data_IF_915191134443
#
_entry.id   IF_915191134443
#
_cell.length_a   1.000
_cell.length_b   1.000
_cell.length_c   1.000
_cell.angle_alpha   90.00
_cell.angle_beta   90.00
_cell.angle_gamma   90.00
#
_symmetry.space_group_name_H-M   'P 1'
#
loop_
_entity.id
_entity.type
_entity.pdbx_description
1 polymer ?
#
# COMPACT_ATOMS: atom_id res chain seq x y z
N UNK A 1 77.11 -4.14 -27.23
CA UNK A 1 77.05 -5.72 -26.95
C UNK A 1 77.34 -6.02 -25.71
N UNK A 2 76.52 -6.44 -24.75
CA UNK A 2 76.82 -7.15 -23.71
C UNK A 2 77.07 -6.95 -22.45
N UNK A 3 77.20 -6.73 -21.34
CA UNK A 3 77.89 -6.91 -19.99
C UNK A 3 76.18 -7.24 -18.88
N UNK A 4 76.46 -8.26 -18.43
CA UNK A 4 75.77 -9.20 -17.66
C UNK A 4 75.99 -9.04 -16.26
N UNK A 5 75.24 -8.60 -15.25
CA UNK A 5 75.60 -9.24 -14.01
C UNK A 5 74.18 -9.49 -12.75
N UNK A 6 74.02 -10.80 -13.08
CA UNK A 6 73.59 -11.88 -11.81
C UNK A 6 72.81 -11.44 -10.92
N UNK A 7 71.72 -12.14 -10.71
CA UNK A 7 70.88 -12.31 -9.03
C UNK A 7 70.10 -11.92 -8.15
N UNK A 8 69.48 -11.83 -8.10
CA UNK A 8 68.74 -11.21 -6.28
C UNK A 8 66.90 -11.79 -6.76
N UNK A 9 66.97 -13.55 -5.99
CA UNK A 9 65.75 -13.70 -5.98
C UNK A 9 65.36 -13.25 -4.68
N UNK A 10 64.26 -12.07 -4.26
CA UNK A 10 63.55 -12.07 -3.30
C UNK A 10 61.82 -12.19 -3.70
N UNK A 11 61.89 -13.57 -2.76
CA UNK A 11 61.15 -13.90 -2.40
C UNK A 11 59.59 -12.96 -1.15
N UNK A 12 58.94 -12.27 -2.40
CA UNK A 12 58.15 -11.68 -1.01
C UNK A 12 56.51 -12.11 -1.27
N UNK A 13 56.22 -12.99 -0.25
CA UNK A 13 55.34 -13.34 0.64
C UNK A 13 53.85 -12.72 -0.24
N UNK A 14 52.47 -14.23 -0.54
CA UNK A 14 51.52 -13.94 -0.35
C UNK A 14 50.82 -12.55 0.73
N UNK A 15 49.75 -12.24 0.25
CA UNK A 15 48.79 -11.69 0.98
C UNK A 15 47.58 -11.08 0.52
N UNK A 16 46.68 -12.64 -0.03
CA UNK A 16 45.19 -12.63 -0.39
C UNK A 16 44.81 -12.02 0.71
N UNK A 17 44.05 -10.85 0.61
CA UNK A 17 43.32 -9.65 1.29
C UNK A 17 41.43 -10.48 0.21
N UNK A 18 41.08 -10.79 1.16
CA UNK A 18 39.83 -11.69 0.91
C UNK A 18 39.17 -10.37 2.08
N UNK A 19 38.86 -9.47 1.18
CA UNK A 19 37.91 -8.59 1.50
C UNK A 19 36.21 -9.36 2.05
N UNK A 20 35.75 -9.06 3.11
CA UNK A 20 34.38 -9.66 3.58
C UNK A 20 33.47 -8.29 2.87
N UNK A 21 32.83 -8.37 1.35
CA UNK A 21 32.37 -7.61 1.11
C UNK A 21 30.66 -7.78 2.44
N UNK A 22 31.02 -6.60 3.04
CA UNK A 22 29.51 -6.33 3.89
C UNK A 22 28.25 -5.81 3.07
N UNK A 23 27.76 -7.18 2.79
CA UNK A 23 26.16 -6.54 2.04
C UNK A 23 25.27 -6.16 3.03
N UNK A 24 25.61 -4.85 2.92
CA UNK A 24 23.79 -3.71 3.93
C UNK A 24 22.92 -4.37 3.21
N UNK A 25 22.32 -5.46 3.76
CA UNK A 25 20.75 -5.75 2.79
C UNK A 25 20.33 -4.39 3.62
N UNK A 26 19.98 -3.52 2.74
CA UNK A 26 19.25 -2.23 3.29
C UNK A 26 17.53 -2.90 3.07
N UNK A 27 16.90 -3.16 4.62
CA UNK A 27 15.84 -3.09 4.47
C UNK A 27 15.23 -1.45 4.51
N UNK A 28 14.88 -1.59 3.38
CA UNK A 28 13.66 -0.39 2.67
C UNK A 28 12.57 -0.22 3.44
N UNK A 29 12.04 1.05 3.87
CA UNK A 29 10.61 1.12 5.02
C UNK A 29 10.05 0.00 3.86
N UNK A 30 9.06 -1.03 4.75
CA UNK A 30 8.07 -1.83 4.31
C UNK A 30 7.03 -0.93 3.90
N UNK A 31 6.72 -0.85 2.73
CA UNK A 31 5.39 0.64 2.74
C UNK A 31 4.08 -0.86 2.59
N UNK A 32 2.92 -0.55 3.57
CA UNK A 32 1.80 -1.40 3.39
C UNK A 32 1.34 -1.05 2.97
N UNK A 33 0.77 -2.19 1.78
CA UNK A 33 -0.09 -2.22 0.31
C UNK A 33 -1.03 -1.70 0.80
N UNK A 34 -1.69 -0.79 0.15
CA UNK A 34 -3.20 -0.64 0.17
C UNK A 34 -3.76 -1.96 -0.17
N UNK A 35 -4.97 -1.40 0.09
CA UNK A 35 -6.65 -3.14 -0.18
C UNK A 35 -7.51 -2.40 -0.88
N UNK A 36 -8.34 -2.77 -1.90
CA UNK A 36 -9.06 -2.06 -2.31
C UNK A 36 -10.52 -3.71 -2.74
N UNK A 37 -11.53 -2.93 -2.79
CA UNK A 37 -12.70 -4.05 -2.95
C UNK A 37 -13.84 -3.16 -3.54
N UNK A 38 -14.43 -4.35 -4.50
CA UNK A 38 -15.52 -4.13 -5.57
C UNK A 38 -16.55 -4.37 -5.34
N UNK A 39 -17.92 -3.36 -5.45
CA UNK A 39 -19.18 -4.03 -5.46
C UNK A 39 -19.49 -3.46 -7.23
N UNK A 40 -20.15 -3.66 -7.67
CA UNK A 40 -20.66 -3.87 -9.60
C UNK A 40 -18.91 -2.93 -9.62
N UNK A 41 -18.59 -2.23 -10.50
CA UNK A 41 -17.67 -1.13 -11.12
C UNK A 41 -17.41 0.16 -10.65
N UNK A 42 -17.84 -0.09 -8.87
CA UNK A 42 -17.59 1.01 -7.93
C UNK A 42 -16.28 0.32 -6.72
N UNK A 43 -15.30 1.09 -6.69
CA UNK A 43 -14.56 0.94 -6.09
C UNK A 43 -14.10 1.72 -4.23
N UNK A 44 -14.14 0.53 -3.34
CA UNK A 44 -13.80 1.54 -1.81
C UNK A 44 -12.29 0.85 -1.56
N UNK A 45 -11.41 1.81 -1.73
CA UNK A 45 -9.97 1.93 -1.04
C UNK A 45 -9.74 1.83 -0.05
N UNK A 46 -8.76 1.21 0.87
CA UNK A 46 -7.67 1.57 1.88
C UNK A 46 -6.72 1.63 1.73
N UNK A 47 -5.44 2.96 2.15
CA UNK A 47 -4.23 2.61 1.79
C UNK A 47 -3.47 3.73 2.76
N UNK A 48 -2.43 2.97 3.61
CA UNK A 48 -1.65 4.55 4.46
C UNK A 48 -0.94 5.50 3.26
N UNK A 49 -0.58 6.88 3.75
CA UNK A 49 -0.65 7.74 2.95
C UNK A 49 0.09 8.57 4.29
N UNK A 50 1.37 9.09 3.72
CA UNK A 50 2.07 9.91 5.10
C UNK A 50 1.87 9.67 6.53
N UNK A 51 1.82 8.38 7.01
CA UNK A 51 1.73 7.47 8.20
C UNK A 51 -0.05 7.79 8.67
N UNK A 52 -0.58 8.14 8.21
CA UNK A 52 -2.34 8.13 7.61
C UNK A 52 -2.79 7.06 7.11
N UNK A 53 -4.19 6.54 7.13
CA UNK A 53 -4.96 5.82 6.69
C UNK A 53 -6.11 6.43 5.42
N UNK A 54 -5.83 5.99 4.83
CA UNK A 54 -6.87 7.57 3.89
C UNK A 54 -7.46 6.11 3.15
N UNK A 55 -8.67 6.82 3.19
CA UNK A 55 -10.20 5.95 3.07
C UNK A 55 -10.92 5.96 1.35
N UNK A 56 -10.89 5.86 0.54
CA UNK A 56 -11.38 6.13 -0.85
C UNK A 56 -13.07 5.60 -0.97
N UNK A 57 -13.90 6.38 -1.37
CA UNK A 57 -15.10 5.74 -2.18
C UNK A 57 -15.01 6.13 -3.86
N UNK A 58 -14.86 5.16 -5.01
CA UNK A 58 -14.84 5.61 -6.14
C UNK A 58 -16.58 4.79 -6.76
N UNK A 59 -17.08 6.30 -7.58
CA UNK A 59 -18.11 6.08 -8.49
C UNK A 59 -17.75 5.89 -9.79
N UNK A 60 -17.51 5.06 -10.20
CA UNK A 60 -16.69 4.50 -11.59
C UNK A 60 -17.95 4.21 -12.50
N UNK A 61 -19.37 4.66 -12.42
CA UNK A 61 -20.63 4.30 -13.01
C UNK A 61 -20.94 5.91 -12.98
N UNK A 62 -21.34 6.60 -14.00
CA UNK A 62 -21.99 8.38 -14.17
C UNK A 62 -23.01 7.33 -14.77
N UNK A 63 -24.09 7.30 -13.70
CA UNK A 63 -25.26 6.11 -13.58
C UNK A 63 -26.45 7.06 -12.55
N UNK A 64 -26.54 7.90 -11.58
CA UNK A 64 -26.71 8.16 -11.03
C UNK A 64 -26.83 7.45 -9.60
N UNK A 65 -26.15 6.57 -9.05
CA UNK A 65 -26.12 5.86 -7.86
C UNK A 65 -25.07 6.54 -6.88
N UNK A 66 -24.94 6.53 -5.51
CA UNK A 66 -24.08 7.47 -4.42
C UNK A 66 -22.87 6.01 -4.20
N UNK A 67 -21.99 6.72 -4.37
CA UNK A 67 -21.38 5.19 -3.71
C UNK A 67 -20.17 5.86 -2.16
N UNK A 68 -20.45 4.98 -1.20
CA UNK A 68 -19.68 5.19 -0.11
C UNK A 68 -19.01 4.04 0.65
N UNK A 69 -17.76 4.01 1.31
CA UNK A 69 -17.73 3.01 2.39
C UNK A 69 -17.96 2.81 3.55
N UNK A 70 -18.27 2.07 4.04
CA UNK A 70 -18.23 1.81 5.43
C UNK A 70 -17.23 0.96 6.14
N UNK A 71 -17.29 1.73 7.21
CA UNK A 71 -15.77 0.88 7.99
C UNK A 71 -16.23 0.68 9.78
N UNK A 72 -15.48 -0.47 9.99
CA UNK A 72 -15.86 -0.59 11.32
C UNK A 72 -14.29 -0.40 12.12
N UNK A 73 -14.32 0.31 13.38
CA UNK A 73 -13.04 0.93 13.68
C UNK A 73 -12.98 -0.37 14.87
N UNK A 74 -13.57 -0.96 15.47
CA UNK A 74 -13.39 -2.24 16.28
C UNK A 74 -14.56 -3.43 15.48
N UNK A 75 -13.66 -4.33 16.26
CA UNK A 75 -14.53 -6.19 16.19
C UNK A 75 -15.90 -5.82 16.57
N UNK A 76 -16.79 -4.99 17.27
CA UNK A 76 -17.51 -4.56 17.84
C UNK A 76 -18.42 -3.86 17.11
N UNK A 77 -17.99 -3.46 15.64
CA UNK A 77 -18.92 -2.59 14.71
C UNK A 77 -19.02 -1.44 15.17
N UNK A 78 -18.16 -0.11 14.86
CA UNK A 78 -18.45 0.95 14.92
C UNK A 78 -18.50 1.74 13.49
N UNK A 79 -20.08 1.49 12.97
CA UNK A 79 -19.88 2.28 11.58
C UNK A 79 -19.68 3.95 11.31
N UNK A 80 -18.98 4.22 10.42
CA UNK A 80 -18.78 5.56 9.69
C UNK A 80 -19.00 5.11 8.47
N UNK A 81 -19.44 6.27 7.85
CA UNK A 81 -19.47 6.33 6.15
C UNK A 81 -18.51 7.22 5.72
N UNK A 82 -17.87 6.99 4.86
CA UNK A 82 -16.80 7.63 3.81
C UNK A 82 -17.49 7.67 2.55
N UNK A 83 -18.72 8.35 2.63
CA UNK A 83 -19.13 8.93 0.81
C UNK A 83 -18.05 9.84 -0.02
N UNK A 84 -18.41 9.48 -1.08
CA UNK A 84 -17.37 9.72 -2.49
C UNK A 84 -17.28 11.35 -2.62
N UNK A 85 -18.62 12.12 -1.78
CA UNK A 85 -18.35 13.65 -1.63
C UNK A 85 -18.97 14.51 -2.64
N UNK A 86 -19.37 13.39 -4.00
CA UNK A 86 -19.83 14.14 -5.25
C UNK A 86 -21.05 13.42 -5.48
N UNK A 87 -21.23 13.16 -4.56
CA UNK A 87 -22.78 12.43 -4.69
C UNK A 87 -22.96 11.08 -5.27
N UNK A 88 -23.32 11.52 -6.63
CA UNK A 88 -23.62 10.40 -8.14
C UNK A 88 -23.01 10.66 -9.16
N UNK A 89 -21.90 11.53 -8.75
CA UNK A 89 -20.95 11.83 -9.65
C UNK A 89 -19.98 11.21 -9.90
N UNK A 90 -19.73 10.84 -10.97
CA UNK A 90 -18.35 9.53 -11.11
C UNK A 90 -16.83 10.61 -10.77
N UNK A 91 -16.53 9.88 -9.98
CA UNK A 91 -15.20 10.50 -9.46
C UNK A 91 -15.10 9.65 -7.62
N UNK A 92 -13.69 10.13 -7.36
CA UNK A 92 -13.44 9.35 -6.45
C UNK A 92 -13.71 10.58 -5.10
N UNK A 93 -14.04 10.44 -3.87
CA UNK A 93 -14.03 10.88 -2.28
C UNK A 93 -12.86 9.92 -1.61
N UNK A 94 -12.05 10.86 -1.08
CA UNK A 94 -11.59 10.70 -0.06
C UNK A 94 -11.26 10.98 1.05
N UNK A 95 -11.32 10.42 2.44
CA UNK A 95 -10.90 10.96 4.17
C UNK A 95 -9.82 10.33 4.21
N UNK A 96 -8.69 10.73 5.42
CA UNK A 96 -7.70 10.69 5.85
C UNK A 96 -7.75 10.20 7.35
N UNK A 97 -7.95 9.27 8.04
CA UNK A 97 -7.84 8.87 9.64
C UNK A 97 -6.01 8.65 10.27
N UNK A 98 -5.94 8.96 11.20
CA UNK A 98 -5.04 8.83 11.73
C UNK A 98 -4.82 6.92 12.59
N UNK A 99 -6.10 6.48 12.93
CA UNK A 99 -5.99 4.70 12.47
C UNK A 99 -6.51 4.31 11.49
N UNK A 100 -5.81 2.43 11.69
CA UNK A 100 -6.84 2.11 10.43
C UNK A 100 -8.06 1.27 10.89
N UNK A 101 -8.89 1.04 9.91
CA UNK A 101 -10.06 0.45 10.58
C UNK A 101 -9.48 -1.10 10.33
N UNK A 102 -10.48 -1.58 11.20
CA UNK A 102 -10.89 -3.20 11.13
C UNK A 102 -11.40 -4.00 10.22
N UNK A 103 -12.09 -3.36 10.07
CA UNK A 103 -12.61 -3.92 8.24
C UNK A 103 -13.47 -2.96 7.70
N UNK A 104 -13.60 -2.75 6.44
CA UNK A 104 -14.14 -2.39 5.39
C UNK A 104 -15.19 -2.99 4.18
N UNK A 105 -15.90 -1.95 3.83
CA UNK A 105 -16.78 -2.24 2.94
C UNK A 105 -16.90 -1.60 1.96
N UNK A 106 -17.54 -1.30 0.13
CA UNK A 106 -17.96 -0.61 -0.63
C UNK A 106 -19.40 -0.91 -0.63
N UNK A 107 -20.23 0.09 -0.54
CA UNK A 107 -21.76 0.07 -1.47
C UNK A 107 -22.20 1.26 -1.91
N UNK A 108 -23.04 0.83 -2.95
CA UNK A 108 -24.22 1.69 -3.73
C UNK A 108 -25.34 2.14 -3.27
N UNK A 109 -25.64 3.18 -3.04
CA UNK A 109 -26.74 3.76 -3.03
C UNK A 109 -27.82 3.79 -3.95
N UNK A 110 -28.94 2.64 -3.72
CA UNK A 110 -29.71 2.32 -5.30
C UNK A 110 -31.19 2.59 -4.61
N UNK A 111 -31.96 2.16 -5.61
CA UNK A 111 -33.19 2.73 -5.03
C UNK A 111 -33.74 1.48 -4.60
N UNK A 112 -33.67 1.33 -3.07
CA UNK A 112 -33.84 0.15 -2.42
C UNK A 112 -33.11 -0.28 -1.13
N UNK A 113 -33.50 -1.28 -0.56
CA UNK A 113 -31.74 -1.68 -0.07
C UNK A 113 -30.14 -1.78 -0.65
N UNK A 114 -29.42 -0.69 -0.18
CA UNK A 114 -28.00 -0.79 -0.57
C UNK A 114 -27.12 -1.44 -1.26
N UNK A 115 -26.66 -2.41 -2.03
CA UNK A 115 -26.06 -3.15 -2.30
C UNK A 115 -24.68 -2.79 -2.13
N UNK A 116 -24.15 -4.05 -0.59
CA UNK A 116 -22.73 -4.06 -0.73
C UNK A 116 -21.78 -4.85 -0.82
N UNK A 117 -20.70 -4.88 -0.97
CA UNK A 117 -19.87 -5.84 -1.13
C UNK A 117 -19.54 -6.71 -0.23
N UNK A 118 -18.76 -7.45 0.04
CA UNK A 118 -18.56 -8.70 1.18
C UNK A 118 -17.38 -7.88 2.54
N UNK A 119 -17.26 -7.73 3.50
CA UNK A 119 -16.98 -7.21 4.65
C UNK A 119 -15.27 -7.34 3.85
N UNK A 120 -14.27 -6.60 4.12
CA UNK A 120 -12.78 -6.88 3.98
C UNK A 120 -11.99 -6.77 5.18
N UNK A 121 -10.97 -7.20 5.82
CA UNK A 121 -10.60 -7.00 6.93
C UNK A 121 -9.34 -6.37 6.96
N UNK A 122 -9.24 -5.40 7.02
CA UNK A 122 -8.13 -4.94 7.12
C UNK A 122 -6.75 -4.60 8.13
N UNK A 123 -5.90 -5.27 7.54
CA UNK A 123 -4.24 -5.52 8.53
C UNK A 123 -3.34 -4.61 8.54
N UNK A 124 -3.76 -3.50 8.26
CA UNK A 124 -2.58 -2.45 8.07
C UNK A 124 -1.47 -2.69 9.18
#
# INVERSE_FOLDING_TARGET
MINSRRVGLTLTALLTALMPAVIVAGAGPAQAAGSCVQQGDDRGCIAPVDGLHQVSACDNEADGHGVYVEVDWTDAAQNETVGDGNGSAAGCGTVRYLDAPYRYRVCESVTGPDYCSSWVNYYG
#
